data_IF_350183815459
#
_entry.id   IF_350183815459
#
_cell.length_a   1.000
_cell.length_b   1.000
_cell.length_c   1.000
_cell.angle_alpha   90.00
_cell.angle_beta   90.00
_cell.angle_gamma   90.00
#
_symmetry.space_group_name_H-M   'P 1'
#
loop_
_entity.id
_entity.type
_entity.pdbx_description
1 polymer ?
#
# COMPACT_ATOMS: atom_id res chain seq x y z
N UNK A 1 -20.74 -7.90 -18.91
CA UNK A 1 -19.71 -6.79 -18.27
C UNK A 1 -18.12 -7.86 -17.92
N UNK A 2 -17.37 -7.26 -18.52
CA UNK A 2 -16.24 -8.08 -17.91
C UNK A 2 -15.56 -7.72 -16.51
N UNK A 3 -15.49 -8.85 -15.63
CA UNK A 3 -14.92 -8.43 -13.97
C UNK A 3 -13.33 -8.00 -13.84
N UNK A 4 -14.01 -6.66 -13.17
CA UNK A 4 -12.64 -6.03 -13.04
C UNK A 4 -10.99 -6.72 -12.16
N UNK A 5 -10.12 -6.69 -12.80
CA UNK A 5 -8.89 -7.31 -12.78
C UNK A 5 -7.95 -6.39 -11.73
N UNK A 6 -7.62 -6.76 -10.63
CA UNK A 6 -7.53 -6.07 -9.72
C UNK A 6 -6.16 -6.68 -9.54
N UNK A 7 -4.62 -5.74 -9.04
CA UNK A 7 -3.73 -6.22 -8.91
C UNK A 7 -2.99 -5.41 -7.25
N UNK A 8 -2.85 -6.12 -6.35
CA UNK A 8 -2.84 -5.97 -4.74
C UNK A 8 -1.65 -6.26 -4.95
N UNK A 9 -0.37 -5.46 -4.38
CA UNK A 9 1.32 -5.57 -3.87
C UNK A 9 1.28 -5.39 -2.35
N UNK A 10 2.26 -6.55 -1.95
CA UNK A 10 2.21 -6.83 -0.42
C UNK A 10 1.20 -7.39 -0.33
N UNK A 11 0.18 -8.33 -0.90
CA UNK A 11 -0.76 -8.70 -0.34
C UNK A 11 -0.61 -10.42 0.90
N UNK A 12 0.19 -10.47 0.98
CA UNK A 12 0.73 -11.88 1.68
C UNK A 12 0.17 -11.16 3.09
N UNK A 13 0.27 -10.40 4.07
CA UNK A 13 -0.14 -9.80 5.41
C UNK A 13 -0.16 -8.90 5.08
N UNK A 14 -1.48 -8.38 6.80
CA UNK A 14 -1.89 -6.60 7.40
C UNK A 14 -2.20 -6.19 6.44
N UNK A 15 -2.30 -5.08 5.84
CA UNK A 15 -3.18 -4.18 5.73
C UNK A 15 -3.47 -4.96 3.70
N UNK A 16 -2.73 -5.70 3.01
CA UNK A 16 -2.52 -6.08 1.27
C UNK A 16 -3.26 -7.01 1.90
N UNK A 17 -3.13 -7.86 3.07
CA UNK A 17 -3.90 -8.90 2.79
C UNK A 17 -5.68 -8.55 3.32
N UNK A 18 -6.24 -7.53 3.97
CA UNK A 18 -7.46 -6.89 4.21
C UNK A 18 -7.81 -6.35 2.69
N UNK A 19 -7.23 -5.55 2.26
CA UNK A 19 -7.29 -4.91 0.42
C UNK A 19 -7.56 -6.37 -0.21
N UNK A 20 -7.06 -7.18 -0.33
CA UNK A 20 -7.34 -8.17 -1.20
C UNK A 20 -8.38 -9.01 -0.86
N UNK A 21 -8.96 -9.81 0.19
CA UNK A 21 -10.25 -9.82 0.98
C UNK A 21 -11.30 -8.88 0.38
N UNK A 22 -11.40 -7.99 0.51
CA UNK A 22 -12.18 -6.88 0.56
C UNK A 22 -12.31 -6.42 -1.13
N UNK A 23 -11.77 -6.60 -1.63
CA UNK A 23 -11.70 -6.30 -3.31
C UNK A 23 -12.26 -7.96 -3.55
N UNK A 24 -11.87 -9.23 -3.71
CA UNK A 24 -12.49 -10.18 -3.64
C UNK A 24 -13.95 -10.10 -3.08
N UNK A 25 -14.18 -9.46 -2.33
CA UNK A 25 -14.95 -9.73 -1.79
C UNK A 25 -16.43 -8.91 -2.18
N UNK A 26 -15.71 -7.53 -3.00
CA UNK A 26 -16.19 -6.86 -4.01
C UNK A 26 -16.83 -7.55 -5.27
N UNK A 27 -16.31 -8.53 -5.66
CA UNK A 27 -16.53 -9.61 -7.18
C UNK A 27 -15.64 -9.04 -7.68
N UNK A 28 -14.35 -8.65 -7.57
CA UNK A 28 -13.14 -8.42 -8.71
C UNK A 28 -12.69 -9.75 -8.58
N UNK A 29 -11.77 -10.18 -9.54
CA UNK A 29 -10.09 -11.05 -9.85
C UNK A 29 -9.14 -10.16 -9.14
N UNK A 30 -8.60 -11.11 -8.04
CA UNK A 30 -7.70 -10.69 -7.46
C UNK A 30 -6.14 -11.19 -7.63
N UNK A 31 -5.41 -10.71 -8.22
CA UNK A 31 -4.09 -11.06 -8.42
C UNK A 31 -2.98 -10.62 -6.94
N UNK A 32 -2.48 -11.39 -6.36
CA UNK A 32 -2.00 -11.17 -5.33
C UNK A 32 0.04 -11.32 -5.60
N UNK A 33 0.40 -10.20 -4.69
CA UNK A 33 2.07 -10.11 -4.85
C UNK A 33 2.79 -9.83 -4.23
N UNK A 34 3.45 -10.40 -3.21
CA UNK A 34 4.12 -10.76 -2.55
C UNK A 34 5.79 -11.34 -2.63
N UNK A 35 6.95 -11.49 -1.82
CA UNK A 35 8.20 -12.36 -1.31
C UNK A 35 7.58 -13.78 -1.09
N UNK A 36 6.53 -13.83 -0.01
CA UNK A 36 6.71 -15.34 0.64
C UNK A 36 5.11 -15.71 -0.26
N UNK A 37 5.32 -17.07 -1.32
CA UNK A 37 4.50 -17.76 -1.63
C UNK A 37 3.46 -17.99 -0.66
N UNK A 38 3.85 -18.83 0.36
CA UNK A 38 2.88 -19.39 1.42
C UNK A 38 1.91 -18.00 2.12
N UNK A 39 2.11 -16.99 2.48
CA UNK A 39 1.63 -15.96 2.95
C UNK A 39 0.42 -15.49 1.79
N UNK A 40 1.07 -15.29 0.41
CA UNK A 40 0.23 -15.28 -0.70
C UNK A 40 -1.14 -16.45 -0.81
N UNK A 41 -0.79 -17.47 -0.80
CA UNK A 41 -1.47 -18.58 -0.45
C UNK A 41 -2.61 -18.70 0.79
N UNK A 42 -2.19 -18.18 1.94
CA UNK A 42 -2.88 -17.91 3.02
C UNK A 42 -3.81 -16.70 2.39
N UNK A 43 -3.50 -16.07 1.74
CA UNK A 43 -4.41 -14.90 2.21
C UNK A 43 -5.46 -15.45 0.35
N UNK A 44 -5.18 -15.89 -0.23
CA UNK A 44 -5.83 -16.29 -1.41
C UNK A 44 -6.96 -17.38 -0.93
N UNK A 45 -6.70 -18.14 0.16
CA UNK A 45 -7.76 -19.04 0.83
C UNK A 45 -8.78 -18.41 1.48
N UNK A 46 -8.65 -17.12 2.19
CA UNK A 46 -9.10 -16.66 2.81
C UNK A 46 -9.95 -15.44 1.74
N UNK A 47 -9.96 -15.15 0.35
CA UNK A 47 -10.75 -14.46 -0.67
C UNK A 47 -11.75 -15.26 -1.09
N UNK A 48 -13.00 -14.48 -0.96
CA UNK A 48 -14.11 -15.71 -1.50
C UNK A 48 -14.22 -15.77 -3.19
N UNK A 49 -13.31 -14.78 -4.02
CA UNK A 49 -13.96 -14.70 -5.36
C UNK A 49 -12.37 -15.74 -6.00
N UNK A 50 -11.82 -14.98 -7.35
CA UNK A 50 -11.12 -15.88 -7.90
C UNK A 50 -9.36 -14.88 -7.54
N UNK A 51 -8.56 -15.73 -7.58
CA UNK A 51 -7.18 -15.15 -6.83
C UNK A 51 -5.95 -15.83 -7.43
N UNK A 52 -5.38 -15.10 -7.88
CA UNK A 52 -3.63 -15.79 -9.07
C UNK A 52 -2.83 -15.11 -8.08
N UNK A 53 -2.21 -16.27 -7.41
CA UNK A 53 -0.81 -16.06 -6.80
C UNK A 53 0.35 -15.97 -7.85
N UNK A 54 0.77 -14.65 -7.60
CA UNK A 54 2.50 -14.52 -8.08
C UNK A 54 3.38 -13.53 -7.07
N UNK A 55 4.70 -14.96 -6.82
CA UNK A 55 5.31 -14.33 -5.64
C UNK A 55 6.63 -13.32 -6.86
N UNK A 56 6.93 -12.40 -5.73
CA UNK A 56 7.87 -11.94 -6.83
C UNK A 56 8.59 -10.65 -5.52
N UNK A 57 9.70 -10.33 -5.86
CA UNK A 57 10.29 -9.01 -5.20
C UNK A 57 10.49 -7.72 -5.96
N UNK A 58 9.39 -7.06 -6.06
CA UNK A 58 9.13 -5.98 -6.64
C UNK A 58 10.41 -5.09 -6.74
N UNK A 59 11.36 -4.96 -6.16
CA UNK A 59 12.98 -4.45 -6.61
C UNK A 59 13.56 -4.97 -7.66
N UNK A 60 13.31 -6.32 -7.93
CA UNK A 60 14.12 -7.10 -8.85
C UNK A 60 13.67 -6.53 -9.99
N UNK A 61 14.79 -6.26 -10.90
CA UNK A 61 14.65 -5.79 -12.60
C UNK A 61 13.94 -7.00 -13.13
N UNK A 62 12.94 -6.43 -13.96
CA UNK A 62 11.85 -6.80 -15.03
C UNK A 62 10.76 -7.67 -14.20
N UNK A 63 10.78 -7.69 -12.58
CA UNK A 63 9.72 -8.70 -11.98
C UNK A 63 8.39 -7.66 -12.16
N UNK A 64 8.40 -6.57 -12.26
CA UNK A 64 7.09 -5.82 -12.26
C UNK A 64 6.13 -6.08 -13.55
N UNK A 65 7.02 -6.45 -14.66
CA UNK A 65 6.84 -6.19 -16.03
C UNK A 65 6.17 -7.91 -16.05
N UNK A 66 6.83 -8.80 -15.37
CA UNK A 66 6.60 -10.25 -15.64
C UNK A 66 5.74 -10.71 -14.92
N UNK A 67 5.33 -10.16 -14.01
CA UNK A 67 4.16 -10.07 -12.89
C UNK A 67 2.72 -9.54 -13.66
N UNK A 68 3.05 -8.28 -14.84
CA UNK A 68 2.03 -7.88 -15.14
C UNK A 68 1.34 -8.60 -16.08
N UNK A 69 2.70 -9.11 -17.13
CA UNK A 69 2.08 -10.16 -17.93
C UNK A 69 1.59 -11.63 -18.08
N UNK A 70 1.94 -12.24 -16.77
CA UNK A 70 1.79 -13.52 -16.18
C UNK A 70 -0.18 -13.03 -16.26
N UNK A 71 -0.69 -11.56 -15.91
CA UNK A 71 -1.89 -11.59 -15.09
C UNK A 71 -2.38 -11.20 -16.57
N UNK A 72 -2.20 -10.53 -17.41
CA UNK A 72 -2.52 -10.06 -18.67
C UNK A 72 -2.94 -11.77 -19.82
N UNK A 73 -2.09 -12.41 -19.21
CA UNK A 73 -2.14 -13.50 -20.22
C UNK A 73 -3.40 -14.31 -19.45
N UNK A 74 -3.77 -14.72 -18.38
CA UNK A 74 -4.74 -14.96 -17.70
C UNK A 74 -5.48 -14.18 -17.23
N UNK A 75 -6.31 -13.25 -17.85
CA UNK A 75 -7.42 -12.92 -16.93
C UNK A 75 -7.69 -11.31 -17.79
N UNK A 76 -6.94 -10.79 -18.76
CA UNK A 76 -6.77 -9.58 -19.18
C UNK A 76 -5.70 -8.04 -18.56
N UNK A 77 -5.43 -7.35 -19.16
CA UNK A 77 -5.27 -6.09 -18.11
C UNK A 77 -5.63 -5.81 -16.98
N UNK A 78 -4.34 -4.92 -16.10
CA UNK A 78 -4.82 -4.78 -15.00
C UNK A 78 -6.10 -3.66 -14.78
N UNK A 79 -7.12 -3.38 -14.57
CA UNK A 79 -7.74 -2.20 -14.16
C UNK A 79 -7.78 -1.30 -12.67
N UNK A 80 -7.70 -2.32 -11.86
CA UNK A 80 -7.32 -1.71 -10.38
C UNK A 80 -6.12 -2.26 -9.85
N UNK A 81 -5.35 -1.19 -9.55
CA UNK A 81 -3.73 -1.45 -9.14
C UNK A 81 -3.99 -1.05 -7.63
N UNK A 82 -3.94 -1.45 -6.77
CA UNK A 82 -3.21 -1.31 -5.02
C UNK A 82 -1.75 -1.58 -4.80
N UNK A 83 -1.02 -0.10 -5.51
CA UNK A 83 0.33 -0.19 -4.61
C UNK A 83 0.60 -0.20 -2.96
N UNK A 84 0.40 -1.72 -2.50
CA UNK A 84 0.57 -1.80 -1.02
C UNK A 84 2.10 -1.91 -0.29
N UNK A 85 3.21 -2.65 -1.39
CA UNK A 85 4.36 -3.16 -1.10
C UNK A 85 4.89 -2.17 -0.24
N UNK A 86 5.62 -2.30 1.17
CA UNK A 86 6.46 -0.91 1.77
C UNK A 86 7.10 -1.87 3.07
N UNK A 87 8.09 -1.10 3.48
CA UNK A 87 9.18 -1.63 4.82
C UNK A 87 9.16 -0.08 5.38
N UNK A 88 9.17 -0.07 6.39
CA UNK A 88 9.18 0.96 7.44
C UNK A 88 10.81 0.47 7.86
N UNK A 89 11.08 1.85 8.50
CA UNK A 89 12.83 2.06 8.30
C UNK A 89 12.95 2.77 9.68
N UNK A 90 13.94 2.93 10.64
CA UNK A 90 14.05 4.21 11.75
C UNK A 90 15.48 3.76 12.33
N UNK A 91 15.96 5.47 12.08
CA UNK A 91 17.41 5.53 12.64
C UNK A 91 17.43 7.00 12.38
N UNK A 92 18.75 7.46 13.34
CA UNK A 92 19.02 8.84 13.20
C UNK A 92 19.29 8.70 11.88
N UNK A 93 19.00 10.38 11.86
CA UNK A 93 19.43 10.65 10.49
C UNK A 93 20.90 10.81 9.68
N UNK A 94 21.66 11.04 10.60
CA UNK A 94 23.35 10.95 10.76
C UNK A 94 23.51 9.64 10.77
N UNK A 95 22.82 8.70 10.54
CA UNK A 95 23.03 7.12 11.09
C UNK A 95 22.46 6.34 9.76
N UNK A 96 22.13 7.33 8.88
CA UNK A 96 20.72 6.43 7.97
C UNK A 96 22.26 6.18 6.82
N UNK A 97 22.44 4.68 6.55
CA UNK A 97 22.96 5.05 5.72
C UNK A 97 22.26 5.08 4.26
N UNK A 98 23.35 5.24 2.67
CA UNK A 98 22.59 5.25 1.59
C UNK A 98 22.11 3.82 1.12
N UNK A 99 23.19 2.83 1.84
CA UNK A 99 22.24 1.97 1.59
C UNK A 99 20.48 1.27 2.30
N UNK A 100 20.37 1.94 3.06
CA UNK A 100 18.68 1.95 3.97
C UNK A 100 17.96 2.62 3.10
N UNK A 101 18.74 4.19 3.02
CA UNK A 101 18.02 4.84 2.05
C UNK A 101 17.62 4.27 0.92
N UNK A 102 18.50 4.07 -0.02
CA UNK A 102 18.27 3.39 -1.19
C UNK A 102 17.27 2.32 -1.10
N UNK A 103 17.33 1.26 -0.26
CA UNK A 103 16.01 0.12 -0.22
C UNK A 103 14.80 0.64 0.18
N UNK A 104 14.76 1.75 1.27
CA UNK A 104 13.64 2.21 1.62
C UNK A 104 12.60 3.47 0.04
N UNK A 105 13.81 3.84 -0.45
CA UNK A 105 12.85 4.47 -1.75
C UNK A 105 12.31 3.24 -2.56
N UNK A 106 13.71 2.24 -3.23
CA UNK A 106 13.20 1.62 -3.94
C UNK A 106 11.85 0.75 -3.74
N UNK A 107 11.93 0.59 -2.25
CA UNK A 107 10.79 -0.46 -2.47
C UNK A 107 9.05 0.17 -2.26
N UNK A 108 9.07 1.67 -1.44
CA UNK A 108 7.80 2.74 -0.77
C UNK A 108 8.11 3.33 -2.40
N UNK A 109 8.37 3.65 -2.85
CA UNK A 109 8.52 4.63 -4.07
C UNK A 109 8.98 4.44 -5.09
N UNK A 110 10.07 3.88 -5.74
CA UNK A 110 10.42 3.38 -7.30
C UNK A 110 9.61 2.15 -7.66
N UNK A 111 9.01 1.27 -6.77
CA UNK A 111 8.16 -0.03 -7.20
C UNK A 111 6.62 0.42 -7.38
N UNK A 112 6.22 1.42 -6.91
CA UNK A 112 4.90 1.79 -7.13
C UNK A 112 4.83 2.62 -8.31
N UNK A 113 5.67 3.40 -8.61
CA UNK A 113 5.94 4.35 -10.11
C UNK A 113 6.36 3.23 -10.81
N UNK A 114 6.96 2.24 -10.82
CA UNK A 114 6.99 0.91 -12.17
C UNK A 114 5.65 0.58 -11.79
N UNK A 115 4.61 0.39 -11.02
CA UNK A 115 3.87 -0.55 -11.27
C UNK A 115 2.41 0.21 -11.95
N UNK A 116 2.57 1.57 -11.31
CA UNK A 116 1.88 2.57 -12.26
C UNK A 116 2.00 2.79 -13.38
N UNK A 117 3.56 2.79 -14.33
CA UNK A 117 4.01 2.91 -15.11
C UNK A 117 3.45 2.03 -15.91
N UNK A 118 3.29 0.67 -15.52
CA UNK A 118 2.67 -0.51 -16.33
C UNK A 118 1.49 -0.39 -16.60
N UNK A 119 0.34 -0.09 -15.64
CA UNK A 119 -0.67 -0.37 -15.13
C UNK A 119 -1.24 0.92 -16.25
N UNK A 120 -0.96 1.86 -15.98
CA UNK A 120 -1.76 3.38 -17.06
C UNK A 120 -1.70 3.13 -18.54
N UNK A 121 -1.20 2.64 -19.31
CA UNK A 121 -1.33 2.80 -20.88
C UNK A 121 -2.71 1.75 -20.71
N UNK A 122 -2.88 0.79 -20.68
CA UNK A 122 -3.72 -0.13 -20.52
C UNK A 122 -5.18 0.31 -19.82
N UNK A 123 -5.09 1.08 -18.75
CA UNK A 123 -6.23 1.76 -17.96
C UNK A 123 -6.87 3.21 -18.84
N UNK A 124 -6.16 3.97 -19.38
CA UNK A 124 -5.96 5.37 -20.52
C UNK A 124 -6.87 4.40 -21.98
N UNK A 125 -6.18 3.80 -22.55
CA UNK A 125 -6.78 2.89 -23.41
C UNK A 125 -8.41 2.38 -23.51
N UNK A 126 -8.85 1.68 -22.20
CA UNK A 126 -10.25 1.18 -21.88
C UNK A 126 -11.03 2.64 -21.30
N UNK A 127 -10.50 3.18 -20.93
CA UNK A 127 -10.85 4.96 -20.54
C UNK A 127 -11.93 4.67 -18.84
N UNK A 128 -10.85 3.67 -18.30
CA UNK A 128 -11.26 2.98 -17.12
C UNK A 128 -10.11 2.47 -15.92
N UNK A 129 -9.71 2.96 -14.65
CA UNK A 129 -8.66 2.57 -14.31
C UNK A 129 -8.69 2.73 -12.88
N UNK A 130 -8.68 2.56 -11.86
CA UNK A 130 -8.01 3.05 -10.58
C UNK A 130 -6.74 2.69 -9.81
N UNK A 131 -5.94 3.38 -9.54
CA UNK A 131 -4.76 3.62 -8.80
C UNK A 131 -5.12 4.08 -7.72
N UNK A 132 -4.78 2.97 -6.47
CA UNK A 132 -4.73 3.52 -4.75
C UNK A 132 -2.93 2.60 -4.56
N UNK A 133 -2.63 4.32 -3.76
CA UNK A 133 -1.30 3.56 -3.21
C UNK A 133 -1.06 4.14 -1.75
N UNK A 134 -0.75 2.80 -0.79
CA UNK A 134 -0.59 2.68 0.38
C UNK A 134 0.62 3.70 0.94
N UNK A 135 0.39 5.34 1.33
CA UNK A 135 1.10 5.87 1.60
C UNK A 135 1.31 6.18 3.16
N UNK A 136 1.53 6.96 4.29
CA UNK A 136 0.98 6.58 5.41
C UNK A 136 0.31 8.48 6.19
N UNK A 137 -0.06 8.22 7.14
CA UNK A 137 0.18 9.84 8.06
C UNK A 137 1.67 10.20 7.99
N UNK A 138 2.82 9.97 7.75
CA UNK A 138 4.27 10.32 7.63
C UNK A 138 4.48 10.89 5.93
N UNK A 139 3.38 10.61 5.13
CA UNK A 139 3.21 11.67 3.96
C UNK A 139 2.46 12.69 3.73
N UNK A 140 2.35 13.29 5.48
CA UNK A 140 1.73 14.41 5.40
C UNK A 140 2.20 15.18 6.56
N UNK A 141 3.24 14.46 7.60
CA UNK A 141 3.98 15.29 8.59
C UNK A 141 4.74 14.74 8.96
N UNK A 142 6.31 15.25 9.30
CA UNK A 142 7.64 14.68 9.51
C UNK A 142 7.32 14.32 11.00
N UNK A 143 8.04 13.01 11.26
CA UNK A 143 8.30 11.98 11.93
C UNK A 143 9.84 11.84 12.47
N UNK A 144 10.03 11.87 14.10
CA UNK A 144 11.53 11.87 14.21
C UNK A 144 11.99 10.66 13.83
N UNK A 145 13.44 10.35 13.45
CA UNK A 145 13.65 8.93 13.34
C UNK A 145 13.39 8.30 11.73
N UNK A 146 12.44 9.24 11.24
CA UNK A 146 11.71 8.51 9.99
C UNK A 146 12.08 8.85 8.40
N UNK A 147 13.46 9.87 8.60
CA UNK A 147 13.85 10.66 7.48
C UNK A 147 13.52 9.84 5.99
N UNK A 148 14.02 8.35 5.83
CA UNK A 148 14.13 7.85 4.66
C UNK A 148 12.65 7.60 4.49
N UNK A 149 12.02 7.07 5.43
CA UNK A 149 10.60 6.64 5.00
C UNK A 149 9.70 7.47 5.24
N UNK A 150 9.56 8.77 6.13
CA UNK A 150 9.10 9.76 5.63
C UNK A 150 9.27 10.60 4.06
N UNK A 151 10.50 11.22 3.64
CA UNK A 151 11.10 11.41 2.31
C UNK A 151 9.97 10.13 1.30
N UNK A 152 9.72 8.85 1.55
CA UNK A 152 9.57 8.03 0.33
C UNK A 152 7.40 8.15 0.50
N UNK A 153 7.06 8.55 1.95
CA UNK A 153 6.03 8.74 1.31
C UNK A 153 5.27 9.81 1.23
N UNK A 154 6.00 11.15 1.45
CA UNK A 154 5.89 11.83 0.37
C UNK A 154 5.82 12.04 -0.60
N UNK A 155 7.08 11.03 -1.04
CA UNK A 155 7.03 11.14 -2.85
C UNK A 155 6.20 10.30 -2.96
N UNK A 156 5.77 9.50 -2.95
CA UNK A 156 4.17 8.23 -3.32
C UNK A 156 3.24 8.55 -3.48
N UNK A 157 3.20 9.73 -2.23
CA UNK A 157 1.57 11.10 -2.33
C UNK A 157 2.06 12.03 -3.44
N UNK A 158 2.96 12.47 -3.64
CA UNK A 158 3.35 13.57 -5.12
C UNK A 158 3.30 12.60 -6.20
N UNK A 159 3.37 11.20 -6.24
CA UNK A 159 3.23 10.29 -7.35
C UNK A 159 1.55 10.49 -7.97
N UNK A 160 1.13 9.90 -6.59
CA UNK A 160 -0.76 10.04 -7.20
C UNK A 160 -1.18 11.28 -7.24
N UNK A 161 -0.82 12.23 -7.01
CA UNK A 161 -1.53 13.71 -7.51
C UNK A 161 -1.06 14.45 -8.93
N UNK A 162 -0.03 13.50 -8.72
CA UNK A 162 0.89 14.03 -10.47
C UNK A 162 -0.31 12.68 -11.63
N UNK A 163 0.23 12.06 -11.28
CA UNK A 163 -0.58 10.70 -11.92
C UNK A 163 -2.44 11.01 -12.06
N UNK A 164 -2.75 11.71 -10.88
CA UNK A 164 -4.48 11.80 -11.09
C UNK A 164 -4.58 13.12 -12.03
N UNK A 165 -3.49 14.25 -12.16
CA UNK A 165 -3.59 15.51 -12.56
C UNK A 165 -3.08 14.98 -14.35
N UNK A 166 -2.56 14.24 -14.54
CA UNK A 166 -2.11 13.78 -15.99
C UNK A 166 -3.46 12.89 -16.73
N UNK A 167 -4.10 12.43 -15.58
CA UNK A 167 -5.30 11.44 -16.20
C UNK A 167 -6.38 12.08 -15.80
N UNK A 168 -6.69 13.22 -15.48
CA UNK A 168 -7.74 13.96 -15.85
C UNK A 168 -8.95 13.87 -16.88
N UNK A 169 -9.89 13.42 -16.79
CA UNK A 169 -10.96 13.86 -18.24
C UNK A 169 -10.84 12.10 -19.41
N UNK A 170 -10.29 11.31 -18.06
CA UNK A 170 -9.50 9.51 -19.29
C UNK A 170 -10.51 8.55 -18.55
N UNK A 171 -11.32 8.73 -17.48
CA UNK A 171 -11.67 7.80 -16.33
C UNK A 171 -11.01 7.29 -15.73
N UNK A 172 -9.63 7.54 -15.88
CA UNK A 172 -8.96 6.93 -14.81
C UNK A 172 -8.79 7.92 -13.64
N UNK A 173 -8.98 6.98 -12.25
CA UNK A 173 -8.57 8.29 -10.92
C UNK A 173 -7.19 7.09 -10.31
N UNK A 174 -6.28 8.30 -9.56
CA UNK A 174 -5.55 7.95 -8.87
C UNK A 174 -5.24 8.51 -7.47
N UNK A 175 -5.39 7.74 -6.18
CA UNK A 175 -5.27 7.97 -4.68
C UNK A 175 -4.41 7.54 -3.85
N UNK A 176 -4.56 8.09 -2.67
CA UNK A 176 -3.61 7.59 -1.45
C UNK A 176 -4.37 7.54 -0.38
N UNK A 177 -4.09 6.41 -0.07
CA UNK A 177 -4.57 6.17 1.53
C UNK A 177 -3.67 6.25 2.83
N UNK A 178 -3.61 7.32 3.66
CA UNK A 178 -2.89 7.32 4.66
C UNK A 178 -2.98 7.02 6.00
N UNK A 179 -2.41 5.69 6.17
CA UNK A 179 -2.42 5.08 7.49
C UNK A 179 -1.85 5.45 8.49
N UNK A 180 -2.19 5.61 10.09
CA UNK A 180 -1.28 6.10 11.34
C UNK A 180 -0.75 4.16 11.76
N UNK A 181 -0.96 4.05 12.60
CA UNK A 181 -0.67 2.51 13.29
C UNK A 181 -1.92 2.12 12.98
N UNK A 182 -1.28 0.59 12.27
CA UNK A 182 -2.19 -0.45 12.16
C UNK A 182 -1.74 -1.89 12.81
N UNK A 183 -2.54 -2.37 13.37
CA UNK A 183 -2.64 -3.58 13.69
C UNK A 183 -1.85 -4.62 12.64
N UNK A 184 -0.57 -4.96 12.92
CA UNK A 184 -0.22 -5.67 11.80
C UNK A 184 1.30 -5.66 12.07
N UNK A 185 1.92 -6.75 11.17
CA UNK A 185 3.19 -7.07 11.50
C UNK A 185 4.64 -5.89 11.69
N UNK A 186 4.15 -4.92 10.78
CA UNK A 186 5.29 -3.58 10.69
C UNK A 186 4.97 -3.38 11.89
N UNK A 187 3.84 -2.82 12.56
CA UNK A 187 3.45 -1.94 13.96
C UNK A 187 4.17 -3.22 14.97
N UNK A 188 4.13 -4.28 14.93
CA UNK A 188 5.09 -5.40 15.79
C UNK A 188 6.33 -5.02 15.62
N UNK A 189 6.93 -5.09 14.37
CA UNK A 189 8.36 -4.91 14.45
C UNK A 189 8.68 -3.10 15.21
N UNK A 190 8.07 -2.44 15.05
CA UNK A 190 8.22 -1.12 15.55
C UNK A 190 7.72 -0.91 17.65
N UNK A 191 6.91 -1.91 17.77
CA UNK A 191 6.80 -2.36 19.47
C UNK A 191 7.96 -2.70 19.39
N UNK A 192 8.54 -4.42 18.90
CA UNK A 192 9.77 -4.57 19.08
C UNK A 192 10.67 -3.70 19.47
N UNK A 193 11.33 -2.97 18.54
CA UNK A 193 11.81 -1.74 18.50
C UNK A 193 12.05 -0.52 19.66
N UNK A 194 10.74 -0.62 20.31
CA UNK A 194 10.69 0.00 21.22
C UNK A 194 11.29 -0.57 22.72
N UNK A 195 10.61 -1.49 22.58
CA UNK A 195 10.83 -2.77 23.98
C UNK A 195 12.56 -2.45 23.63
N UNK A 196 13.58 -2.89 22.85
CA UNK A 196 14.62 -2.91 22.60
C UNK A 196 15.32 -2.02 22.78
N UNK A 197 14.88 -1.02 22.62
CA UNK A 197 15.83 0.55 22.97
C UNK A 197 14.98 1.20 23.92
N UNK A 198 13.93 0.95 25.03
CA UNK A 198 13.62 1.85 25.65
C UNK A 198 13.47 0.76 26.89
N UNK A 199 13.84 -0.25 27.21
CA UNK A 199 13.13 -1.21 28.30
C UNK A 199 11.93 -1.73 28.77
N UNK A 200 10.57 -0.69 28.10
CA UNK A 200 9.36 -0.87 27.81
C UNK A 200 8.95 -2.33 28.11
N UNK A 201 7.97 -2.92 28.44
CA UNK A 201 7.41 -4.22 27.66
C UNK A 201 6.98 -4.04 26.60
N UNK A 202 6.47 -4.64 25.97
CA UNK A 202 5.75 -5.21 24.36
C UNK A 202 4.26 -4.61 24.88
N UNK A 203 3.37 -4.40 25.68
CA UNK A 203 2.09 -4.38 25.99
C UNK A 203 2.34 -2.30 26.04
N UNK A 204 3.07 -1.91 27.38
CA UNK A 204 3.98 -0.77 27.49
C UNK A 204 3.97 0.44 25.97
N UNK A 205 4.31 -0.37 25.19
CA UNK A 205 4.75 -0.09 23.92
C UNK A 205 3.65 0.56 22.80
N UNK A 206 3.08 -0.98 22.66
CA UNK A 206 1.51 -1.10 21.79
C UNK A 206 1.05 -0.25 22.72
N UNK A 207 0.23 0.26 23.67
CA UNK A 207 -0.34 1.15 24.62
C UNK A 207 0.33 2.67 23.88
N UNK A 208 1.52 3.03 23.72
CA UNK A 208 2.06 4.13 23.59
C UNK A 208 1.71 4.52 21.96
N UNK A 209 1.99 3.56 21.23
CA UNK A 209 1.36 3.98 19.71
C UNK A 209 0.23 4.13 18.95
N UNK A 210 -0.74 3.45 20.57
CA UNK A 210 -2.52 2.97 20.36
C UNK A 210 -2.62 4.62 20.71
N UNK A 211 -2.21 5.26 21.94
CA UNK A 211 -2.20 6.91 22.27
C UNK A 211 -1.59 7.93 21.57
N UNK A 212 -0.76 7.87 20.32
CA UNK A 212 -0.70 8.68 19.65
C UNK A 212 -1.75 8.79 18.22
N UNK A 213 -2.77 7.87 18.62
CA UNK A 213 -4.28 8.42 17.83
C UNK A 213 -5.37 8.84 19.00
N UNK A 214 -5.76 9.76 18.07
CA UNK A 214 -6.92 10.29 19.31
C UNK A 214 -7.99 9.14 19.26
N UNK A 215 -8.31 8.32 18.97
CA UNK A 215 -8.82 7.41 18.53
C UNK A 215 -8.97 6.28 19.77
N UNK A 216 -7.19 6.49 20.30
CA UNK A 216 -7.11 5.46 21.47
C UNK A 216 -6.74 3.94 21.00
N UNK A 217 -6.47 3.25 20.16
CA UNK A 217 -6.26 1.94 19.75
C UNK A 217 -5.85 2.28 18.34
N UNK A 218 -4.89 0.68 18.13
CA UNK A 218 -4.06 0.49 17.07
C UNK A 218 -6.19 0.77 16.04
N UNK A 219 -5.23 1.14 14.27
CA UNK A 219 -6.25 1.16 13.29
C UNK A 219 -6.25 -0.04 13.23
N UNK A 220 -7.24 -1.40 12.76
CA UNK A 220 -7.61 -2.21 12.33
C UNK A 220 -7.42 -2.63 10.31
N UNK A 221 -6.55 -3.08 10.32
CA UNK A 221 -6.61 -3.69 8.67
C UNK A 221 -7.44 -3.39 7.68
N UNK A 222 -8.34 -3.94 8.20
CA UNK A 222 -9.99 -3.86 7.44
C UNK A 222 -10.90 -2.17 7.49
N UNK A 223 -10.17 -1.59 8.40
CA UNK A 223 -10.53 -0.13 8.30
C UNK A 223 -9.80 0.77 6.74
N UNK A 224 -8.39 0.29 7.20
CA UNK A 224 -7.63 0.85 5.57
C UNK A 224 -8.15 0.10 4.34
N UNK A 225 -8.59 -0.99 4.29
CA UNK A 225 -8.84 -1.81 3.21
C UNK A 225 -10.38 -1.21 2.93
N UNK A 226 -11.54 -0.86 4.09
CA UNK A 226 -12.91 0.03 2.94
C UNK A 226 -12.17 1.50 2.73
N UNK A 227 -11.24 2.24 3.21
CA UNK A 227 -10.82 3.57 2.59
C UNK A 227 -10.29 3.46 0.83
N UNK A 228 -9.81 1.90 0.72
CA UNK A 228 -9.27 1.88 -0.66
C UNK A 228 -10.38 1.04 -1.13
N UNK A 229 -11.53 0.66 -0.87
CA UNK A 229 -12.42 0.16 -1.30
C UNK A 229 -13.14 1.46 -2.20
N UNK A 230 -13.14 2.34 -1.17
CA UNK A 230 -14.10 3.54 -1.29
C UNK A 230 -13.27 4.73 -2.36
N UNK A 231 -12.23 4.43 -2.56
CA UNK A 231 -11.38 5.13 -3.83
C UNK A 231 -11.42 4.39 -5.21
N UNK A 232 -11.53 2.88 -4.68
CA UNK A 232 -12.06 2.37 -6.37
C UNK A 232 -13.60 2.59 -6.50
N UNK A 233 -14.46 2.02 -5.41
CA UNK A 233 -15.82 2.53 -6.09
C UNK A 233 -16.50 3.90 -6.15
N UNK A 234 -15.59 4.65 -5.72
CA UNK A 234 -16.42 5.99 -6.41
C UNK A 234 -15.44 6.56 -7.43
N UNK A 235 -15.41 6.41 -8.84
CA UNK A 235 -15.23 7.00 -10.01
C UNK A 235 -14.89 8.86 -10.04
N UNK A 236 -15.90 9.55 -8.71
CA UNK A 236 -15.65 10.85 -8.60
C UNK A 236 -14.30 11.61 -7.45
N UNK A 237 -13.53 10.47 -7.05
CA UNK A 237 -12.63 10.67 -6.08
C UNK A 237 -11.05 10.22 -6.90
N UNK A 238 -10.37 11.22 -7.11
CA UNK A 238 -9.30 11.59 -7.84
C UNK A 238 -8.24 12.90 -7.14
N UNK A 239 -7.08 12.57 -6.98
CA UNK A 239 -5.95 13.44 -6.17
C UNK A 239 -5.83 13.47 -4.83
N UNK A 240 -6.82 12.88 -4.06
CA UNK A 240 -6.73 12.71 -2.77
C UNK A 240 -5.94 11.82 -1.81
N UNK A 241 -5.72 12.51 -0.67
CA UNK A 241 -5.21 11.30 0.36
C UNK A 241 -6.13 11.32 1.40
N UNK A 242 -6.60 10.16 1.78
CA UNK A 242 -7.23 9.54 2.86
C UNK A 242 -6.78 9.29 3.95
N UNK A 243 -7.08 9.97 5.05
CA UNK A 243 -6.03 9.84 6.05
C UNK A 243 -7.18 8.48 6.71
N UNK A 244 -6.48 7.59 7.34
CA UNK A 244 -6.82 6.48 8.38
C UNK A 244 -6.36 6.58 9.33
N UNK A 245 -6.75 7.62 10.44
CA UNK A 245 -5.68 7.40 11.26
C UNK A 245 -6.35 8.13 12.70
N UNK A 246 -7.58 8.08 12.66
CA UNK A 246 -8.13 8.31 13.81
C UNK A 246 -8.17 9.53 14.68
N UNK A 247 -7.65 10.12 13.76
CA UNK A 247 -7.85 11.79 13.83
C UNK A 247 -6.30 12.53 14.26
N UNK A 248 -5.45 11.79 14.26
CA UNK A 248 -4.21 12.06 14.24
C UNK A 248 -3.32 13.20 13.57
N UNK A 249 -4.26 13.05 12.63
CA UNK A 249 -3.31 14.35 11.26
C UNK A 249 -4.80 14.53 10.60
N UNK A 250 -4.88 16.15 10.89
CA UNK A 250 -5.76 17.39 10.86
C UNK A 250 -5.34 17.55 9.12
N UNK A 251 -6.06 17.82 8.03
CA UNK A 251 -5.09 18.27 6.87
C UNK A 251 -6.49 19.51 6.62
#
# INVERSE_FOLDING_TARGET
MTTDVALVTGAGRGIGRAVAQRLSAGGLRVALTARSADELAETAAQCPGETLVRPADLTGEGEIDRIFASIEDEWGAVSVLVANAGAGFSGRVERTSDADWQRVIDLNLTAPFRCVRRAVPAMRERGHGRLVVIASTAARIGEPYLAAYTASKHGVLGLARAVAAELAGTGVTANAVCPAFVDTPMTEATVANIVRTTGRSAGEARELLARRQPIGRLIEPAEVAEAVWFCIANGAITGQAINVDGGAVQS
#
